data_IF_911396001284
#
_entry.id   IF_911396001284
#
_cell.length_a   1.000
_cell.length_b   1.000
_cell.length_c   1.000
_cell.angle_alpha   90.00
_cell.angle_beta   90.00
_cell.angle_gamma   90.00
#
_symmetry.space_group_name_H-M   'P 1'
#
loop_
_entity.id
_entity.type
_entity.pdbx_description
1 polymer ?
#
# COMPACT_ATOMS: atom_id res chain seq x y z
N UNK A 1 -29.42 -22.23 19.07
CA UNK A 1 -29.54 -21.67 17.70
C UNK A 1 -29.87 -20.27 17.81
N UNK A 2 -29.03 -19.18 17.95
CA UNK A 2 -29.27 -18.01 17.70
C UNK A 2 -28.70 -17.60 16.43
N UNK A 3 -29.63 -16.95 16.04
CA UNK A 3 -30.06 -16.16 14.52
C UNK A 3 -29.01 -14.58 14.75
N UNK A 4 -27.84 -14.68 14.67
CA UNK A 4 -27.28 -13.19 15.09
C UNK A 4 -27.98 -12.56 13.23
N UNK A 5 -29.05 -11.66 13.73
CA UNK A 5 -29.73 -10.93 12.64
C UNK A 5 -28.46 -9.33 12.65
N UNK A 6 -27.93 -9.74 11.93
CA UNK A 6 -26.79 -8.97 11.05
C UNK A 6 -27.73 -7.63 10.56
N UNK A 7 -27.77 -6.92 11.27
CA UNK A 7 -28.54 -5.04 10.66
C UNK A 7 -28.31 -5.25 9.13
N UNK A 8 -29.69 -5.56 8.31
CA UNK A 8 -29.53 -6.03 6.80
C UNK A 8 -29.19 -4.63 6.23
N UNK A 9 -27.84 -4.64 5.11
CA UNK A 9 -27.33 -3.40 4.58
C UNK A 9 -26.38 -2.51 5.33
N UNK A 10 -25.94 -2.54 6.16
CA UNK A 10 -24.86 -2.17 6.83
C UNK A 10 -23.23 -2.39 6.14
N UNK A 11 -23.05 -1.26 5.45
CA UNK A 11 -21.22 -1.52 5.38
C UNK A 11 -20.67 -1.38 6.22
N UNK A 12 -19.35 -2.23 6.34
CA UNK A 12 -18.66 -2.86 7.48
C UNK A 12 -16.89 -2.80 6.02
N UNK A 13 -16.41 -1.38 6.92
CA UNK A 13 -14.71 -2.20 6.12
C UNK A 13 -14.41 -2.89 7.49
N UNK A 14 -13.48 -3.32 6.84
CA UNK A 14 -12.10 -4.48 7.29
C UNK A 14 -10.64 -3.90 6.74
N UNK A 15 -9.97 -3.74 7.88
CA UNK A 15 -8.91 -2.83 7.25
C UNK A 15 -7.72 -3.03 8.66
N UNK A 16 -7.04 -2.61 8.45
CA UNK A 16 -5.49 -2.67 9.61
C UNK A 16 -5.06 -1.43 9.29
N UNK A 17 -4.16 -0.95 10.45
CA UNK A 17 -3.35 0.39 10.73
C UNK A 17 -1.98 0.10 10.06
N UNK A 18 -2.02 1.48 9.15
CA UNK A 18 -0.90 1.55 8.16
C UNK A 18 -1.07 0.52 6.96
N UNK A 19 -2.15 0.36 6.94
CA UNK A 19 -2.21 -0.42 5.11
C UNK A 19 -2.97 0.88 4.15
N UNK A 20 -1.80 0.91 3.13
CA UNK A 20 -2.34 2.33 2.25
C UNK A 20 -3.52 1.88 1.75
N UNK A 21 -3.86 0.71 1.11
CA UNK A 21 -5.42 0.53 0.52
C UNK A 21 -6.32 0.93 1.43
N UNK A 22 -6.19 0.36 2.87
CA UNK A 22 -7.27 0.61 3.46
C UNK A 22 -7.84 1.86 3.71
N UNK A 23 -6.33 2.91 4.24
CA UNK A 23 -6.31 3.93 4.15
C UNK A 23 -7.99 4.49 3.23
N UNK A 24 -6.82 4.45 1.89
CA UNK A 24 -7.45 4.99 0.74
C UNK A 24 -9.37 4.47 0.88
N UNK A 25 -9.51 2.70 0.96
CA UNK A 25 -10.91 2.80 0.94
C UNK A 25 -11.31 3.49 1.97
N UNK A 26 -11.11 3.66 2.80
CA UNK A 26 -12.05 4.27 3.87
C UNK A 26 -12.07 5.60 3.48
N UNK A 27 -10.99 6.65 3.37
CA UNK A 27 -11.17 7.80 2.87
C UNK A 27 -11.63 8.18 1.39
N UNK A 28 -11.93 7.14 0.27
CA UNK A 28 -12.71 7.24 -0.43
C UNK A 28 -14.09 7.24 -0.20
N UNK A 29 -15.02 6.15 0.87
CA UNK A 29 -16.31 5.91 1.38
C UNK A 29 -16.69 7.31 2.25
N UNK A 30 -15.74 8.12 2.78
CA UNK A 30 -15.70 9.02 3.87
C UNK A 30 -16.21 10.24 2.71
N UNK A 31 -15.18 10.16 1.49
CA UNK A 31 -15.25 11.96 0.72
C UNK A 31 -16.40 12.00 -0.31
N UNK A 32 -17.39 10.32 0.13
CA UNK A 32 -19.10 10.46 -0.47
C UNK A 32 -19.96 10.08 0.38
N UNK A 33 -19.74 10.76 1.52
CA UNK A 33 -20.54 10.30 2.63
C UNK A 33 -20.78 9.13 2.96
N UNK A 34 -20.53 7.89 2.16
CA UNK A 34 -21.09 6.65 2.82
C UNK A 34 -20.67 6.20 4.61
N UNK A 35 -21.75 6.16 4.92
CA UNK A 35 -21.18 5.75 6.71
C UNK A 35 -21.25 4.22 6.30
N UNK A 36 -20.12 3.81 7.16
CA UNK A 36 -19.47 2.27 7.66
C UNK A 36 -19.03 1.95 9.40
N UNK A 37 -19.45 1.11 9.45
CA UNK A 37 -18.42 0.16 10.94
C UNK A 37 -17.18 -0.32 10.31
N UNK A 38 -16.47 0.29 11.15
CA UNK A 38 -14.96 0.12 11.57
C UNK A 38 -14.66 -0.90 11.97
N UNK A 39 -14.03 -1.60 11.31
CA UNK A 39 -12.94 -3.01 11.71
C UNK A 39 -12.15 -3.30 11.35
N UNK A 40 -11.12 -2.97 12.48
CA UNK A 40 -9.84 -3.29 12.32
C UNK A 40 -8.83 -4.46 12.83
N UNK A 41 -8.91 -5.28 12.12
CA UNK A 41 -8.65 -6.58 12.19
C UNK A 41 -7.16 -6.75 13.17
N UNK A 42 -6.52 -5.96 13.61
CA UNK A 42 -5.59 -6.12 14.30
C UNK A 42 -6.04 -5.59 15.73
N UNK A 43 -7.02 -4.99 16.07
CA UNK A 43 -7.09 -4.60 17.31
C UNK A 43 -8.66 -5.74 17.80
N UNK A 44 -9.45 -6.62 16.61
CA UNK A 44 -10.69 -6.60 17.10
C UNK A 44 -10.87 -8.17 15.97
N UNK A 45 -10.34 -8.77 17.21
CA UNK A 45 -10.76 -10.68 16.81
C UNK A 45 -11.83 -11.47 15.77
N UNK A 46 -12.98 -10.75 16.39
CA UNK A 46 -14.04 -11.09 15.84
C UNK A 46 -14.06 -10.64 14.20
N UNK A 47 -13.23 -9.60 13.74
CA UNK A 47 -13.54 -9.30 12.59
C UNK A 47 -12.77 -10.30 11.82
N UNK A 48 -11.79 -10.85 11.98
CA UNK A 48 -10.80 -12.17 11.46
C UNK A 48 -12.25 -13.05 10.94
N UNK A 49 -12.90 -13.67 12.23
CA UNK A 49 -14.10 -14.53 12.12
C UNK A 49 -14.99 -14.31 11.00
N UNK A 50 -15.37 -12.58 11.03
CA UNK A 50 -16.34 -12.49 10.17
C UNK A 50 -15.88 -12.15 8.74
N UNK A 51 -14.83 -12.24 8.41
CA UNK A 51 -13.78 -12.42 6.66
C UNK A 51 -13.83 -13.95 6.26
N UNK A 52 -13.81 -14.75 7.56
CA UNK A 52 -13.58 -15.92 7.32
C UNK A 52 -14.91 -16.77 6.45
N UNK A 53 -16.02 -16.00 7.25
CA UNK A 53 -17.35 -16.28 6.70
C UNK A 53 -17.31 -16.19 4.73
N UNK A 54 -16.80 -15.41 4.78
CA UNK A 54 -16.49 -15.15 3.01
C UNK A 54 -15.32 -15.73 2.39
N UNK A 55 -14.60 -16.79 3.35
CA UNK A 55 -13.17 -17.33 2.43
C UNK A 55 -12.24 -16.29 2.82
N UNK A 56 -12.69 -15.03 3.09
CA UNK A 56 -11.10 -13.77 2.74
C UNK A 56 -10.61 -14.07 3.99
N UNK A 57 -9.17 -13.84 4.04
CA UNK A 57 -8.40 -13.58 4.50
C UNK A 57 -7.92 -12.02 5.18
N UNK A 58 -7.25 -11.52 3.69
CA UNK A 58 -6.92 -10.30 3.34
C UNK A 58 -7.88 -8.78 3.65
N UNK A 59 -7.09 -7.43 3.83
CA UNK A 59 -7.62 -6.55 3.96
C UNK A 59 -7.48 -5.67 3.04
N UNK A 60 -8.07 -4.45 2.71
CA UNK A 60 -9.37 -3.97 2.72
C UNK A 60 -10.31 -5.00 2.19
N UNK A 61 -11.23 -4.94 2.88
CA UNK A 61 -13.21 -5.53 2.16
C UNK A 61 -13.99 -5.04 2.98
N UNK A 62 -14.87 -4.62 1.92
CA UNK A 62 -15.95 -4.25 2.44
C UNK A 62 -17.15 -4.56 1.90
N UNK A 63 -17.89 -5.36 3.11
CA UNK A 63 -18.92 -6.06 2.82
C UNK A 63 -20.51 -4.93 2.83
N UNK A 64 -21.62 -5.28 2.26
CA UNK A 64 -22.93 -5.23 2.78
C UNK A 64 -23.86 -6.18 2.65
N UNK A 65 -24.81 -6.63 3.78
CA UNK A 65 -24.98 -7.70 3.67
C UNK A 65 -24.26 -8.88 3.95
N UNK A 66 -24.59 -9.96 2.47
CA UNK A 66 -23.75 -11.21 2.17
C UNK A 66 -22.47 -11.03 0.82
N UNK A 67 -22.73 -9.71 0.45
CA UNK A 67 -21.95 -9.08 -0.61
C UNK A 67 -20.48 -8.82 -0.24
N UNK A 68 -19.69 -8.64 -1.01
CA UNK A 68 -18.66 -7.71 -0.65
C UNK A 68 -17.59 -7.37 -1.80
N UNK A 69 -16.85 -6.81 -1.82
CA UNK A 69 -15.95 -5.62 -2.67
C UNK A 69 -14.33 -5.77 -2.08
N UNK A 70 -13.21 -6.47 -3.16
CA UNK A 70 -11.97 -5.94 -2.54
C UNK A 70 -11.53 -4.64 -2.61
N UNK A 71 -11.50 -3.73 -1.38
CA UNK A 71 -11.38 -2.52 -1.15
C UNK A 71 -10.34 -1.84 -1.99
N UNK A 72 -9.15 -2.60 -2.64
CA UNK A 72 -8.33 -2.23 -3.40
C UNK A 72 -8.34 -2.06 -4.96
N UNK A 73 -9.69 -2.10 -5.13
CA UNK A 73 -10.36 -1.87 -6.64
C UNK A 73 -11.56 -0.82 -5.42
N UNK A 74 -11.61 0.42 -5.79
CA UNK A 74 -12.51 1.65 -5.89
C UNK A 74 -14.09 1.35 -6.73
N UNK A 75 -13.80 0.85 -7.74
CA UNK A 75 -14.83 1.25 -8.99
C UNK A 75 -16.06 -0.34 -8.35
N UNK A 76 -15.33 -1.62 -7.63
CA UNK A 76 -16.45 -2.28 -7.45
C UNK A 76 -17.16 -1.98 -6.24
N UNK A 77 -15.97 -1.54 -4.69
CA UNK A 77 -16.70 -0.77 -3.60
C UNK A 77 -17.96 0.43 -4.25
N UNK A 78 -17.67 1.01 -5.27
CA UNK A 78 -18.17 2.23 -5.81
C UNK A 78 -19.57 1.68 -5.94
N UNK A 79 -19.72 0.94 -6.78
CA UNK A 79 -20.85 -0.22 -7.21
C UNK A 79 -21.41 -0.84 -6.08
N UNK A 80 -20.54 -1.94 -4.68
CA UNK A 80 -21.49 -2.05 -3.71
C UNK A 80 -21.90 -1.12 -3.19
N UNK A 81 -21.30 -0.15 -2.85
CA UNK A 81 -22.03 1.12 -2.39
C UNK A 81 -23.14 2.28 -2.99
N UNK A 82 -23.36 1.93 -3.93
CA UNK A 82 -24.24 2.90 -5.07
C UNK A 82 -23.32 3.89 -5.52
N UNK A 83 -22.27 4.14 -5.23
CA UNK A 83 -22.24 5.68 -5.63
C UNK A 83 -21.41 5.59 -7.18
N UNK A 84 -21.67 7.09 -7.53
CA UNK A 84 -21.40 7.24 -9.05
C UNK A 84 -19.93 7.45 -8.87
N UNK A 85 -19.25 5.77 -10.38
CA UNK A 85 -17.18 6.08 -10.07
C UNK A 85 -17.70 6.25 -12.07
N UNK A 86 -16.72 7.48 -12.17
CA UNK A 86 -16.06 7.50 -13.31
C UNK A 86 -15.15 7.07 -13.59
N UNK A 87 -14.45 6.96 -14.86
CA UNK A 87 -13.01 6.41 -15.19
C UNK A 87 -12.35 7.57 -14.69
N UNK A 88 -10.87 7.14 -14.17
CA UNK A 88 -9.94 8.06 -13.59
C UNK A 88 -9.05 8.07 -14.85
N UNK A 89 -8.40 9.33 -15.25
CA UNK A 89 -7.21 9.24 -16.25
C UNK A 89 -6.09 9.07 -15.54
N UNK A 90 -5.44 7.85 -15.87
CA UNK A 90 -4.43 7.18 -15.24
C UNK A 90 -2.77 7.81 -15.94
N UNK A 91 -2.25 8.16 -14.77
CA UNK A 91 -0.85 9.08 -15.44
C UNK A 91 -0.28 8.13 -17.16
N UNK A 92 0.55 8.92 -17.74
CA UNK A 92 1.04 7.99 -18.93
C UNK A 92 2.47 7.17 -17.94
N UNK A 93 2.68 6.17 -18.74
CA UNK A 93 3.70 4.81 -18.15
C UNK A 93 4.96 5.55 -18.08
N UNK A 94 5.13 6.20 -18.94
CA UNK A 94 6.28 6.68 -19.06
C UNK A 94 5.97 7.96 -17.85
N UNK A 95 5.63 8.82 -17.46
CA UNK A 95 5.44 9.38 -16.05
C UNK A 95 5.35 8.53 -15.05
N UNK A 96 4.90 7.50 -14.66
CA UNK A 96 4.89 6.42 -13.29
C UNK A 96 6.21 5.80 -13.43
N UNK A 97 6.87 5.74 -14.47
CA UNK A 97 8.90 5.05 -14.47
C UNK A 97 9.67 6.08 -13.58
N UNK A 98 8.95 7.52 -14.06
CA UNK A 98 9.44 8.52 -13.54
C UNK A 98 9.84 8.56 -11.64
N UNK A 99 8.35 8.58 -11.63
CA UNK A 99 7.40 8.57 -10.50
C UNK A 99 8.33 7.49 -9.08
N UNK A 100 8.01 5.97 -10.26
CA UNK A 100 8.91 5.24 -9.47
C UNK A 100 10.23 5.59 -9.33
N UNK A 101 10.89 5.97 -9.94
CA UNK A 101 12.05 5.95 -10.12
C UNK A 101 12.35 7.19 -8.61
N UNK A 102 11.84 7.95 -8.45
CA UNK A 102 12.07 9.07 -7.47
C UNK A 102 11.67 8.56 -6.35
N UNK A 103 10.58 7.84 -5.97
CA UNK A 103 9.92 6.90 -4.85
C UNK A 103 11.47 6.26 -4.61
N UNK A 104 11.93 5.58 -5.24
CA UNK A 104 12.76 4.54 -4.39
C UNK A 104 14.09 5.27 -4.13
N UNK A 105 14.97 5.75 -5.24
CA UNK A 105 15.87 6.80 -4.95
C UNK A 105 15.50 7.41 -3.86
N UNK A 106 14.00 8.62 -3.28
CA UNK A 106 14.05 8.57 -2.15
C UNK A 106 13.98 7.76 -1.15
N UNK A 107 13.76 6.55 -1.14
CA UNK A 107 13.67 5.89 0.08
C UNK A 107 14.74 5.34 0.60
N UNK A 108 16.01 4.90 -0.25
CA UNK A 108 17.43 4.73 -0.18
C UNK A 108 18.29 5.82 0.64
N UNK A 109 17.56 7.31 -0.11
CA UNK A 109 18.17 8.54 0.49
C UNK A 109 17.97 8.67 2.20
N UNK A 110 16.54 8.45 2.16
CA UNK A 110 15.65 8.53 3.60
C UNK A 110 16.60 7.02 4.45
N UNK A 111 16.77 6.32 4.26
CA UNK A 111 16.68 4.99 4.83
C UNK A 111 18.77 5.35 5.15
N UNK A 112 19.47 5.65 4.54
CA UNK A 112 20.78 6.62 4.65
C UNK A 112 20.73 7.63 6.20
N UNK A 113 19.35 8.24 6.01
CA UNK A 113 19.26 8.90 7.62
C UNK A 113 18.80 8.25 8.75
N UNK A 114 18.19 7.16 8.67
CA UNK A 114 17.96 6.44 9.84
C UNK A 114 18.78 5.44 10.29
N UNK A 115 18.71 6.08 11.94
CA UNK A 115 19.77 5.83 13.08
C UNK A 115 19.87 4.45 13.08
N UNK A 116 20.79 3.36 12.89
CA UNK A 116 20.93 1.89 13.16
C UNK A 116 20.00 1.21 14.13
N UNK A 117 20.41 1.83 15.14
CA UNK A 117 18.96 1.84 16.61
C UNK A 117 17.71 2.10 16.46
N UNK A 118 17.21 2.69 15.23
CA UNK A 118 16.16 3.39 15.40
C UNK A 118 15.02 1.99 14.23
N UNK A 119 15.96 0.91 13.31
CA UNK A 119 15.79 -0.08 12.42
C UNK A 119 14.76 -0.94 12.71
N UNK A 120 14.98 -1.49 14.45
CA UNK A 120 14.01 -2.18 14.87
C UNK A 120 12.63 -1.79 15.93
N UNK A 121 12.86 -0.36 15.60
CA UNK A 121 11.79 0.40 16.19
C UNK A 121 10.10 -0.19 15.79
N UNK A 122 9.36 -0.39 16.00
CA UNK A 122 7.95 -0.76 15.30
C UNK A 122 6.80 0.80 15.56
N UNK A 123 6.43 0.78 14.13
CA UNK A 123 5.25 1.77 13.54
C UNK A 123 4.30 1.48 14.58
N UNK A 124 3.86 2.47 14.79
CA UNK A 124 2.40 2.37 15.45
C UNK A 124 1.38 2.37 15.79
N UNK A 125 1.03 0.76 16.59
CA UNK A 125 -0.37 0.35 16.41
C UNK A 125 0.02 -0.88 14.80
N UNK A 126 1.07 -1.13 14.49
CA UNK A 126 0.97 -2.09 13.32
C UNK A 126 2.21 -3.06 13.69
N UNK A 127 2.40 -4.39 13.71
CA UNK A 127 3.35 -5.02 13.90
C UNK A 127 4.39 -5.27 12.53
N UNK A 128 5.24 -4.16 12.57
CA UNK A 128 5.99 -3.55 11.31
C UNK A 128 7.19 -2.97 11.69
N UNK A 129 8.18 -3.41 12.03
CA UNK A 129 9.53 -2.59 12.05
C UNK A 129 9.66 -1.65 10.80
N UNK A 130 11.03 -0.44 11.29
CA UNK A 130 11.32 0.73 10.41
C UNK A 130 12.15 0.00 9.26
N UNK A 131 12.89 -0.45 9.41
CA UNK A 131 13.60 -1.91 8.35
C UNK A 131 12.83 -2.29 7.24
N UNK A 132 11.47 -3.27 8.14
CA UNK A 132 10.42 -3.79 7.43
C UNK A 132 9.48 -3.06 6.32
N UNK A 133 9.31 -1.52 7.01
CA UNK A 133 8.98 -0.58 6.26
C UNK A 133 9.59 -0.24 4.89
N UNK A 134 11.28 0.19 5.28
CA UNK A 134 12.06 0.53 4.31
C UNK A 134 12.39 -0.31 3.26
N UNK A 135 12.46 -1.92 3.93
CA UNK A 135 12.51 -3.41 2.89
C UNK A 135 11.12 -3.43 1.97
N UNK A 136 10.12 -3.06 2.40
CA UNK A 136 8.41 -2.67 1.73
C UNK A 136 8.25 -1.92 0.62
N UNK A 137 8.92 -0.82 0.95
CA UNK A 137 9.09 -0.18 -0.36
C UNK A 137 9.97 -0.55 -1.74
N UNK A 138 10.86 -1.41 -1.58
CA UNK A 138 11.76 -1.82 -2.50
C UNK A 138 10.77 -3.19 -3.23
N UNK A 139 10.29 -3.82 -2.51
CA UNK A 139 9.36 -4.99 -2.61
C UNK A 139 8.14 -5.03 -3.35
N UNK A 140 7.83 -3.99 -3.29
CA UNK A 140 6.57 -3.70 -4.23
C UNK A 140 7.15 -3.06 -5.91
N UNK A 141 8.06 -3.20 -5.78
CA UNK A 141 8.65 -2.82 -7.05
C UNK A 141 9.26 -4.43 -7.55
N UNK A 142 9.83 -4.97 -6.64
CA UNK A 142 10.33 -6.45 -7.03
C UNK A 142 9.57 -7.00 -7.20
N UNK A 143 8.62 -7.04 -6.41
CA UNK A 143 6.70 -8.25 -6.83
C UNK A 143 6.33 -7.60 -8.15
N UNK A 144 6.37 -6.48 -8.74
CA UNK A 144 5.94 -6.07 -10.23
C UNK A 144 7.01 -7.41 -10.92
N UNK A 145 8.25 -7.19 -11.08
CA UNK A 145 9.03 -7.45 -11.53
C UNK A 145 9.12 -9.31 -11.83
N UNK A 146 8.60 -9.49 -10.49
CA UNK A 146 8.35 -11.33 -10.72
C UNK A 146 7.26 -11.18 -11.28
N UNK A 147 5.94 -10.47 -11.15
CA UNK A 147 5.05 -11.13 -12.35
C UNK A 147 5.25 -10.51 -13.34
N UNK A 148 6.10 -9.71 -14.15
CA UNK A 148 6.60 -9.96 -15.32
C UNK A 148 7.29 -11.02 -15.59
N UNK A 149 8.49 -11.89 -14.95
CA UNK A 149 8.70 -13.23 -14.98
C UNK A 149 7.69 -14.00 -14.52
N UNK A 150 6.57 -14.10 -14.67
CA UNK A 150 5.44 -15.27 -14.79
C UNK A 150 4.99 -15.33 -13.61
N UNK A 151 5.54 -15.00 -12.18
CA UNK A 151 4.88 -14.98 -11.05
C UNK A 151 3.73 -14.34 -10.20
N UNK A 152 2.45 -15.06 -10.43
CA UNK A 152 1.49 -14.37 -10.20
C UNK A 152 1.79 -13.00 -8.88
N UNK A 153 1.41 -12.59 -8.66
CA UNK A 153 0.85 -11.56 -7.31
C UNK A 153 0.31 -11.90 -7.02
N UNK A 154 0.71 -12.73 -5.51
CA UNK A 154 -0.36 -12.89 -4.26
C UNK A 154 -0.83 -12.07 -3.49
N UNK A 155 -0.90 -12.15 -2.12
CA UNK A 155 -1.24 -11.74 -0.86
C UNK A 155 0.21 -11.42 -0.37
N UNK A 156 0.52 -12.75 -0.21
CA UNK A 156 2.08 -13.38 0.43
C UNK A 156 3.41 -12.29 -0.06
N UNK A 157 3.03 -11.97 -1.42
CA UNK A 157 4.21 -11.21 -2.14
C UNK A 157 4.20 -9.82 -1.76
N UNK A 158 3.10 -9.53 -1.23
CA UNK A 158 3.57 -7.98 -0.35
C UNK A 158 3.65 -8.45 1.14
N UNK A 159 3.74 -9.52 1.83
CA UNK A 159 3.52 -9.65 3.22
C UNK A 159 4.74 -10.16 3.55
N UNK A 160 5.99 -10.18 3.01
CA UNK A 160 7.41 -11.06 2.83
C UNK A 160 7.63 -9.83 3.88
N UNK A 161 8.59 -10.24 4.87
CA UNK A 161 9.77 -9.09 5.39
C UNK A 161 11.29 -9.92 4.81
N UNK A 162 12.20 -8.94 5.33
CA UNK A 162 13.48 -9.12 5.14
C UNK A 162 14.01 -10.22 6.02
N UNK A 163 14.93 -10.95 5.70
CA UNK A 163 15.31 -12.06 6.72
C UNK A 163 16.32 -10.97 7.78
N UNK A 164 16.83 -11.62 8.80
CA UNK A 164 18.04 -10.66 9.73
C UNK A 164 19.09 -9.96 9.19
N UNK A 165 19.62 -10.91 7.93
CA UNK A 165 21.07 -10.29 7.35
C UNK A 165 20.50 -9.09 6.57
N UNK A 166 19.48 -9.13 5.92
CA UNK A 166 19.01 -8.22 4.84
C UNK A 166 18.42 -6.80 5.33
N UNK A 167 18.30 -6.92 7.19
CA UNK A 167 17.75 -6.02 7.91
C UNK A 167 18.95 -4.70 7.80
N UNK A 168 19.75 -4.82 8.12
CA UNK A 168 20.46 -3.82 7.82
C UNK A 168 20.76 -2.31 6.93
N UNK A 169 20.59 -1.48 7.51
CA UNK A 169 20.89 -0.11 7.03
C UNK A 169 20.81 -0.05 5.55
N UNK A 170 22.31 -0.60 5.26
CA UNK A 170 23.48 -0.81 4.02
C UNK A 170 23.10 -1.80 3.05
N UNK A 171 22.00 -2.99 3.50
CA UNK A 171 21.32 -3.71 2.62
C UNK A 171 19.74 -3.45 2.31
N UNK A 172 19.30 -2.41 3.09
CA UNK A 172 18.64 -2.02 2.35
C UNK A 172 17.91 -0.87 1.68
N UNK A 173 19.13 -0.16 1.58
CA UNK A 173 20.15 1.03 0.63
C UNK A 173 19.88 -0.13 -0.40
N UNK A 174 20.94 -1.04 -0.48
CA UNK A 174 21.10 -1.52 -1.75
C UNK A 174 19.93 -2.16 -2.47
N UNK A 175 19.13 -2.59 -1.76
CA UNK A 175 17.83 -3.09 -2.44
C UNK A 175 16.97 -2.30 -3.32
N UNK A 176 16.81 -0.89 -2.32
CA UNK A 176 16.28 -0.34 -3.23
C UNK A 176 17.14 0.37 -4.41
N UNK A 177 18.28 0.69 -4.95
CA UNK A 177 19.12 1.03 -5.35
C UNK A 177 19.14 -0.51 -6.61
N UNK A 178 19.10 -1.69 -6.16
CA UNK A 178 18.98 -2.74 -7.23
C UNK A 178 17.85 -2.85 -8.06
N UNK A 179 16.74 -2.22 -7.21
CA UNK A 179 15.40 -2.30 -7.73
C UNK A 179 14.99 -1.15 -8.95
N UNK A 180 15.97 0.11 -8.56
CA UNK A 180 16.02 1.17 -9.24
C UNK A 180 16.67 0.77 -10.90
N UNK A 181 17.72 -0.01 -10.68
CA UNK A 181 18.80 -0.49 -11.86
C UNK A 181 17.90 -1.61 -12.47
N UNK A 182 16.64 -2.50 -11.93
CA UNK A 182 16.01 -3.48 -12.27
C UNK A 182 15.09 -2.82 -13.29
N UNK A 183 13.56 -2.19 -12.51
CA UNK A 183 12.92 -1.32 -13.59
C UNK A 183 13.77 -0.61 -14.47
N UNK A 184 14.36 -0.08 -14.27
CA UNK A 184 14.97 0.74 -15.46
C UNK A 184 15.45 0.04 -16.43
N UNK A 185 15.93 -0.89 -16.26
CA UNK A 185 16.73 -2.39 -17.62
C UNK A 185 15.35 -2.56 -18.33
N UNK A 186 14.10 -2.89 -17.19
CA UNK A 186 12.76 -3.48 -17.63
C UNK A 186 12.60 -2.78 -18.70
N UNK A 187 11.95 -1.58 -18.07
CA UNK A 187 11.53 -0.53 -19.05
C UNK A 187 12.32 -0.29 -20.42
N UNK A 188 13.47 -0.05 -20.09
CA UNK A 188 14.14 -0.20 -21.45
C UNK A 188 14.60 -1.12 -22.43
N UNK A 189 14.00 -2.67 -21.99
CA UNK A 189 13.95 -4.00 -22.79
C UNK A 189 12.35 -4.24 -22.88
N UNK A 190 11.74 -5.07 -21.94
CA UNK A 190 10.81 -5.88 -21.78
C UNK A 190 9.33 -4.58 -21.87
N UNK A 191 9.29 -3.72 -20.96
CA UNK A 191 8.87 -2.78 -20.84
C UNK A 191 8.60 -2.00 -22.16
N UNK A 192 9.28 -1.86 -23.15
CA UNK A 192 9.34 -0.94 -23.94
C UNK A 192 7.83 -1.43 -25.07
N UNK A 193 7.97 -2.55 -25.00
CA UNK A 193 6.64 -3.46 -25.95
C UNK A 193 5.34 -4.09 -24.94
N UNK A 194 5.36 -3.88 -23.98
CA UNK A 194 4.38 -4.36 -22.96
C UNK A 194 3.28 -3.84 -23.70
N UNK A 195 2.33 -4.70 -23.66
CA UNK A 195 0.78 -4.50 -23.86
C UNK A 195 0.02 -4.25 -22.23
N UNK A 196 0.04 -2.55 -22.53
CA UNK A 196 -0.61 -2.37 -20.99
C UNK A 196 -2.14 -2.47 -20.68
N UNK A 197 -3.13 -3.00 -21.42
CA UNK A 197 -4.05 -3.28 -21.51
C UNK A 197 -4.58 -4.80 -21.35
N UNK A 198 -2.88 -5.35 -21.51
CA UNK A 198 -3.75 -6.76 -21.19
C UNK A 198 -3.67 -6.56 -19.87
N UNK A 199 -4.57 -7.95 -19.32
CA UNK A 199 -4.80 -8.34 -17.57
C UNK A 199 -3.53 -8.80 -17.19
N UNK A 200 -3.46 -7.98 -15.92
CA UNK A 200 -2.65 -8.58 -14.81
C UNK A 200 -3.11 -9.21 -14.03
N UNK A 201 -2.17 -10.59 -13.88
CA UNK A 201 -2.40 -11.67 -12.43
C UNK A 201 -2.08 -10.80 -11.49
N UNK A 202 -3.16 -10.87 -10.61
CA UNK A 202 -3.21 -10.14 -9.12
C UNK A 202 -4.42 -10.72 -8.48
N UNK A 203 -4.17 -11.16 -7.01
CA UNK A 203 -4.78 -11.46 -6.24
C UNK A 203 -6.23 -10.89 -5.67
N UNK A 204 -5.99 -9.67 -5.73
CA UNK A 204 -7.10 -8.55 -5.14
C UNK A 204 -8.26 -8.10 -6.72
N UNK A 205 -7.90 -8.79 -7.68
CA UNK A 205 -9.37 -8.86 -8.78
C UNK A 205 -8.80 -8.16 -10.10
N UNK A 206 -9.58 -7.74 -11.03
CA UNK A 206 -9.16 -7.89 -12.60
C UNK A 206 -8.57 -6.29 -12.65
N UNK A 207 -7.55 -6.48 -13.20
CA UNK A 207 -6.70 -5.19 -13.65
C UNK A 207 -6.06 -5.25 -14.85
N UNK A 208 -5.67 -4.29 -15.60
CA UNK A 208 -5.23 -3.70 -16.60
C UNK A 208 -3.62 -3.79 -15.90
N UNK A 209 -2.61 -4.11 -16.81
CA UNK A 209 -0.99 -4.38 -16.83
C UNK A 209 -0.83 -2.59 -16.22
N UNK A 210 -1.88 -1.72 -16.82
CA UNK A 210 -1.48 -0.14 -16.55
C UNK A 210 -2.04 -0.05 -15.53
N UNK A 211 -3.12 -0.27 -14.76
CA UNK A 211 -3.95 -0.15 -13.17
C UNK A 211 -2.92 -1.15 -12.34
N UNK A 212 -1.91 -2.15 -12.77
CA UNK A 212 -1.03 -2.96 -11.98
C UNK A 212 0.20 -2.02 -12.14
N UNK A 213 0.56 -1.67 -12.31
CA UNK A 213 1.62 -0.67 -12.66
C UNK A 213 1.29 1.21 -11.89
N UNK A 214 0.39 1.72 -12.01
CA UNK A 214 -0.48 2.62 -11.16
C UNK A 214 -0.06 2.04 -9.59
N UNK A 215 -0.54 1.13 -9.23
CA UNK A 215 -0.88 0.95 -8.07
C UNK A 215 0.33 -0.03 -7.54
N UNK A 216 1.49 -0.05 -8.09
CA UNK A 216 2.96 -0.60 -7.95
C UNK A 216 3.49 0.84 -7.23
N UNK A 217 3.10 2.02 -8.39
CA UNK A 217 4.14 3.22 -8.02
C UNK A 217 3.45 4.24 -7.05
N UNK A 218 1.84 3.92 -6.90
CA UNK A 218 1.45 5.01 -5.39
C UNK A 218 1.32 3.92 -4.32
N UNK A 219 1.63 2.79 -4.26
CA UNK A 219 1.88 1.82 -3.14
C UNK A 219 3.23 2.28 -2.32
N UNK A 220 3.63 1.85 -3.39
CA UNK A 220 5.30 2.64 -2.86
C UNK A 220 5.11 3.86 -2.38
N UNK A 221 4.96 4.93 -3.16
CA UNK A 221 4.95 6.27 -3.24
C UNK A 221 4.05 6.64 -1.63
N UNK A 222 3.31 6.05 -1.03
CA UNK A 222 2.20 5.99 0.20
C UNK A 222 3.84 5.60 1.18
N UNK A 223 4.28 4.40 1.31
CA UNK A 223 5.36 4.28 2.14
C UNK A 223 6.35 4.96 2.06
N UNK A 224 6.69 5.33 1.09
CA UNK A 224 7.91 6.68 1.19
C UNK A 224 7.60 7.57 1.83
N UNK A 225 6.13 7.96 1.99
CA UNK A 225 5.61 8.97 2.58
C UNK A 225 5.43 8.76 4.15
N UNK A 226 5.19 7.66 4.59
CA UNK A 226 5.35 6.74 5.90
C UNK A 226 6.77 7.03 5.93
N UNK A 227 7.86 6.33 5.46
CA UNK A 227 9.06 7.16 5.63
C UNK A 227 9.70 7.80 6.42
N UNK A 228 9.37 9.41 5.78
CA UNK A 228 9.58 10.39 5.60
C UNK A 228 8.66 10.75 7.08
N UNK A 229 7.91 10.20 7.41
CA UNK A 229 6.72 10.99 8.72
C UNK A 229 7.35 10.01 9.99
N UNK A 230 8.30 8.96 9.59
CA UNK A 230 8.43 8.19 10.43
C UNK A 230 10.02 9.00 10.97
N UNK A 231 11.33 9.26 10.33
CA UNK A 231 11.92 10.32 10.35
C UNK A 231 11.67 11.74 10.96
N UNK A 232 10.14 12.25 10.72
CA UNK A 232 9.72 13.78 11.14
C UNK A 232 9.84 13.00 12.81
N UNK A 233 8.40 11.98 12.98
CA UNK A 233 8.68 11.64 14.19
C UNK A 233 10.00 11.19 15.02
N UNK A 234 11.19 10.81 14.61
CA UNK A 234 12.33 10.64 15.16
C UNK A 234 12.94 12.24 15.47
N UNK A 235 13.15 13.34 14.63
CA UNK A 235 13.38 14.54 14.77
C UNK A 235 14.18 14.88 13.50
N UNK A 236 14.45 14.12 12.64
CA UNK A 236 15.53 14.47 11.35
C UNK A 236 14.50 14.57 10.57
N UNK A 237 14.67 15.90 9.84
CA UNK A 237 14.23 16.54 8.67
C UNK A 237 14.62 15.12 6.89
N UNK A 238 14.09 15.15 6.76
CA UNK A 238 14.46 14.14 5.28
C UNK A 238 14.95 15.03 4.27
N UNK A 239 15.98 14.25 4.04
CA UNK A 239 16.92 15.15 3.24
C UNK A 239 16.31 14.78 1.56
N UNK A 240 15.88 16.48 1.15
CA UNK A 240 15.40 16.75 -0.24
C UNK A 240 14.22 15.87 -0.05
N UNK A 241 12.97 16.25 0.67
CA UNK A 241 11.73 15.45 1.27
C UNK A 241 11.26 15.10 -1.03
N UNK A 242 10.39 14.06 -1.30
CA UNK A 242 9.11 14.26 -2.61
C UNK A 242 8.01 14.70 -1.93
N UNK A 243 7.85 15.83 -2.58
CA UNK A 243 6.79 16.61 -2.67
C UNK A 243 5.82 16.49 -3.33
N UNK A 244 4.83 16.96 -3.74
CA UNK A 244 3.01 16.51 -4.80
C UNK A 244 3.85 16.50 -5.75
N UNK A 245 4.91 17.01 -6.73
CA UNK A 245 5.02 16.74 -8.18
C UNK A 245 5.14 15.34 -7.98
N UNK A 246 5.80 14.92 -6.78
CA UNK A 246 6.31 13.31 -7.09
C UNK A 246 4.84 12.49 -7.41
N UNK A 247 3.80 13.04 -6.32
CA UNK A 247 2.82 12.29 -6.01
C UNK A 247 1.46 12.83 -6.78
N UNK A 248 1.54 14.05 -7.43
CA UNK A 248 -0.20 14.73 -8.25
C UNK A 248 -0.55 13.29 -9.11
N UNK A 249 -1.47 13.32 -9.64
CA UNK A 249 -1.91 12.60 -10.08
C UNK A 249 -2.24 11.08 -9.91
N UNK A 250 -1.21 10.47 -9.16
CA UNK A 250 -1.98 9.20 -8.73
C UNK A 250 -2.97 8.78 -7.29
N UNK A 251 -3.56 7.78 -7.32
CA UNK A 251 -4.74 8.01 -6.27
C UNK A 251 -4.65 7.60 -5.48
N UNK A 252 -3.30 8.06 -4.69
CA UNK A 252 -2.86 8.19 -3.09
C UNK A 252 -3.87 8.30 -2.07
N UNK A 253 -3.76 7.60 -0.92
CA UNK A 253 -4.55 8.70 0.30
C UNK A 253 -4.50 10.08 0.42
N UNK A 254 -5.07 10.77 0.71
CA UNK A 254 -4.58 12.21 1.41
C UNK A 254 -3.90 12.25 3.05
N UNK A 255 -4.42 11.27 4.21
CA UNK A 255 -3.50 11.24 4.77
C UNK A 255 -2.49 10.03 4.51
N UNK A 256 -1.43 10.41 5.74
CA UNK A 256 -0.11 9.59 5.64
C UNK A 256 -0.17 8.08 6.42
N UNK A 257 -0.79 8.27 7.39
CA UNK A 257 -1.50 7.20 8.38
C UNK A 257 -2.64 7.83 9.35
N UNK A 258 -3.48 6.41 9.72
CA UNK A 258 -4.78 6.33 10.07
C UNK A 258 -4.71 7.13 11.33
N UNK A 259 -4.12 7.53 12.12
CA UNK A 259 -4.01 8.45 13.18
C UNK A 259 -3.08 9.34 12.92
N UNK A 260 -2.94 10.83 12.05
CA UNK A 260 -1.39 11.38 11.81
C UNK A 260 -1.05 11.78 12.33
N UNK A 261 -0.73 11.91 14.08
CA UNK A 261 0.38 12.86 15.17
C UNK A 261 1.83 11.90 15.13
N UNK A 262 2.63 12.23 14.28
CA UNK A 262 4.12 12.56 14.49
C UNK A 262 4.67 12.70 15.71
N UNK A 263 4.00 13.31 16.55
CA UNK A 263 4.41 13.26 18.29
C UNK A 263 4.68 12.20 18.73
N UNK A 264 3.48 11.19 18.36
CA UNK A 264 3.20 10.17 19.00
C UNK A 264 4.18 8.85 19.13
N UNK A 265 5.17 9.09 18.13
CA UNK A 265 6.67 8.20 17.32
C UNK A 265 7.43 8.46 18.56
N UNK A 266 7.39 10.01 18.95
CA UNK A 266 8.59 10.18 20.22
C UNK A 266 8.53 10.06 21.89
N UNK A 267 7.12 9.49 21.71
CA UNK A 267 6.83 8.80 23.35
C UNK A 267 6.70 7.48 23.50
N UNK A 268 7.47 6.73 22.25
CA UNK A 268 7.21 5.05 22.43
C UNK A 268 9.18 5.21 22.59
N UNK A 269 9.77 6.16 22.06
CA UNK A 269 11.36 5.72 22.25
C UNK A 269 12.18 5.78 23.57
#
# INVERSE_FOLDING_TARGET
MGTTTTADGAIRVYWMTGCSSCLRTKEFLQKHGVPFLSRNVLEDESAYAELEQFGLKQVPIVTRGDTWANGQILRDVAKLCDIPYGATKMLPVAEMRLRLDAVLAGAARFLAQMPDHALAQMLPNRPRSFAQLGWHIANIADAFLEHEDGIPLTFDSYMRVPVEEDSGRAQLIAYCEEMRVRMSAWFEGPGRTRDWSARADVYYGEQTMHEFLERTVWHAGQHVRQFMWVLEGLGIAPDRPLGRETFDGLPMPEKVWDEADPAKLRRSA
#
